data_IF_424421770975
#
_entry.id   IF_424421770975
#
_cell.length_a   1.000
_cell.length_b   1.000
_cell.length_c   1.000
_cell.angle_alpha   90.00
_cell.angle_beta   90.00
_cell.angle_gamma   90.00
#
_symmetry.space_group_name_H-M   'P 1'
#
loop_
_entity.id
_entity.type
_entity.pdbx_description
1 polymer ?
#
# COMPACT_ATOMS: atom_id res chain seq x y z
N UNK A 1 17.15 11.97 -4.06
CA UNK A 1 16.75 12.97 -4.43
C UNK A 1 15.22 12.45 -5.17
N UNK A 2 14.27 13.89 -5.44
CA UNK A 2 13.13 13.60 -6.36
C UNK A 2 13.06 14.69 -7.29
N UNK A 3 13.24 13.77 -8.30
CA UNK A 3 13.32 15.54 -9.53
C UNK A 3 12.12 16.68 -9.37
N UNK A 4 12.38 17.58 -10.13
CA UNK A 4 11.26 18.89 -10.21
C UNK A 4 10.13 18.44 -10.43
N UNK A 5 9.68 17.44 -10.94
CA UNK A 5 8.11 16.98 -11.37
C UNK A 5 7.93 15.17 -10.82
N UNK A 6 6.91 15.12 -10.37
CA UNK A 6 6.52 13.64 -9.81
C UNK A 6 4.64 13.34 -10.33
N UNK A 7 4.85 12.19 -10.51
CA UNK A 7 3.38 11.61 -11.23
C UNK A 7 2.70 11.31 -9.61
N UNK A 8 1.61 11.87 -9.31
CA UNK A 8 1.16 11.23 -8.38
C UNK A 8 -0.61 11.09 -8.64
N UNK A 9 -1.39 10.39 -7.90
CA UNK A 9 -2.76 10.26 -8.45
C UNK A 9 -3.52 11.51 -8.01
N UNK A 10 -4.42 11.64 -9.24
CA UNK A 10 -5.23 12.92 -8.72
C UNK A 10 -5.88 13.31 -7.82
N UNK A 11 -6.82 12.07 -7.09
CA UNK A 11 -7.56 12.22 -6.29
C UNK A 11 -6.79 12.80 -5.06
N UNK A 12 -5.55 12.49 -4.88
CA UNK A 12 -4.95 12.87 -3.61
C UNK A 12 -4.49 14.33 -3.50
N UNK A 13 -4.67 15.19 -2.45
CA UNK A 13 -4.37 16.47 -2.19
C UNK A 13 -3.04 16.51 -1.93
N UNK A 14 -2.48 17.76 -2.90
CA UNK A 14 -0.86 17.39 -1.60
C UNK A 14 -0.83 17.91 -0.84
N UNK A 15 -1.47 18.09 0.65
CA UNK A 15 -1.03 18.23 1.80
C UNK A 15 -1.01 17.19 2.55
N UNK A 16 -2.04 15.78 1.99
CA UNK A 16 -1.79 14.35 2.40
C UNK A 16 -0.28 13.85 1.75
N UNK A 17 0.22 14.24 0.45
CA UNK A 17 1.32 13.91 -0.04
C UNK A 17 2.59 14.33 0.60
N UNK A 18 2.06 15.58 1.40
CA UNK A 18 3.21 16.33 2.17
C UNK A 18 3.13 15.40 2.97
N UNK A 19 2.00 15.08 3.84
CA UNK A 19 2.02 14.52 4.87
C UNK A 19 2.39 12.65 5.13
N UNK A 20 2.39 12.31 4.33
CA UNK A 20 2.90 10.86 3.47
C UNK A 20 4.27 10.67 3.47
N UNK A 21 4.99 11.97 2.67
CA UNK A 21 5.99 12.09 2.65
C UNK A 21 7.08 11.69 3.65
N UNK A 22 6.67 12.47 4.79
CA UNK A 22 7.26 12.58 6.43
C UNK A 22 7.59 11.24 7.02
N UNK A 23 6.63 10.56 6.58
CA UNK A 23 6.65 8.96 6.81
C UNK A 23 7.50 7.86 6.38
N UNK A 24 8.42 8.91 5.20
CA UNK A 24 9.32 7.73 4.24
C UNK A 24 10.58 8.46 4.51
N UNK A 25 11.94 8.15 4.24
CA UNK A 25 13.19 8.33 4.63
C UNK A 25 13.43 9.04 3.28
N UNK A 26 14.19 9.78 3.60
CA UNK A 26 14.78 11.28 3.17
C UNK A 26 13.28 12.19 2.20
N UNK A 27 12.03 11.55 2.83
CA UNK A 27 10.91 12.06 2.25
C UNK A 27 10.57 11.27 0.95
N UNK A 28 10.88 10.00 1.05
CA UNK A 28 10.95 9.68 -0.39
C UNK A 28 9.56 8.91 -0.76
N UNK A 29 8.17 9.01 -0.66
CA UNK A 29 7.34 8.32 -0.79
C UNK A 29 7.13 7.71 -1.85
N UNK A 30 5.97 6.71 -2.20
CA UNK A 30 6.03 5.70 -3.36
C UNK A 30 5.31 6.43 -4.62
N UNK A 31 6.50 6.90 -5.73
CA UNK A 31 6.46 7.35 -6.78
C UNK A 31 5.69 6.54 -7.95
N UNK A 32 5.00 6.75 -9.33
CA UNK A 32 4.96 6.49 -10.46
C UNK A 32 6.47 5.94 -11.25
N UNK A 33 7.27 5.32 -11.25
CA UNK A 33 8.71 5.50 -12.29
C UNK A 33 8.79 4.71 -13.58
N UNK A 34 7.26 4.25 -13.64
CA UNK A 34 7.40 3.13 -14.87
C UNK A 34 6.23 2.32 -15.14
N UNK A 35 5.64 2.74 -16.25
CA UNK A 35 4.27 2.15 -16.61
C UNK A 35 4.38 1.59 -18.19
N UNK A 36 3.81 0.24 -17.91
CA UNK A 36 3.55 -1.04 -19.05
C UNK A 36 2.47 0.02 -19.93
N UNK A 37 3.06 0.27 -21.38
CA UNK A 37 2.14 0.80 -22.49
C UNK A 37 1.06 -0.17 -22.75
N UNK A 38 1.10 -1.46 -22.91
CA UNK A 38 0.15 -2.39 -23.20
C UNK A 38 -0.75 -2.82 -22.02
N UNK A 39 -0.08 -3.56 -20.98
CA UNK A 39 -1.24 -3.43 -19.53
C UNK A 39 -1.31 -2.98 -18.29
N UNK A 40 -0.58 -1.46 -18.58
CA UNK A 40 -0.96 -0.01 -18.04
C UNK A 40 -0.85 -0.50 -16.54
N UNK A 41 0.03 -1.79 -15.87
CA UNK A 41 0.61 -1.66 -14.53
C UNK A 41 1.81 -0.59 -14.32
N UNK A 42 2.00 -0.24 -13.52
CA UNK A 42 2.83 0.62 -12.84
C UNK A 42 3.87 0.09 -11.91
N UNK A 43 4.72 0.46 -12.13
CA UNK A 43 5.95 0.38 -10.84
C UNK A 43 6.22 1.19 -10.12
N UNK A 44 5.99 1.68 -9.03
CA UNK A 44 6.26 2.90 -7.84
C UNK A 44 7.67 2.44 -7.13
N UNK A 45 8.78 3.88 -7.14
CA UNK A 45 10.19 3.54 -6.33
C UNK A 45 9.58 4.40 -5.08
N UNK A 46 9.97 4.02 -4.00
CA UNK A 46 9.95 5.05 -2.74
C UNK A 46 10.89 4.72 -1.91
N UNK A 47 11.43 5.19 -1.01
CA UNK A 47 12.42 5.00 -0.03
C UNK A 47 11.96 4.35 1.02
N UNK A 48 12.93 3.87 2.08
CA UNK A 48 12.40 3.07 3.36
C UNK A 48 11.24 3.84 4.15
N UNK A 49 10.36 3.02 4.30
CA UNK A 49 9.31 3.62 5.39
C UNK A 49 10.10 3.74 7.06
N UNK A 50 9.59 5.22 7.66
CA UNK A 50 10.38 5.09 9.23
C UNK A 50 9.25 4.31 10.44
N UNK A 51 8.51 4.03 9.98
CA UNK A 51 7.47 2.73 10.85
C UNK A 51 8.03 1.47 10.21
N UNK A 52 8.10 0.32 11.62
CA UNK A 52 7.94 -0.83 11.12
C UNK A 52 7.25 -1.56 9.93
N UNK A 53 8.33 -1.64 8.91
CA UNK A 53 8.00 -2.17 7.45
C UNK A 53 6.25 -2.88 7.19
N UNK A 54 6.27 -3.24 5.89
CA UNK A 54 5.27 -3.74 4.95
C UNK A 54 5.23 -5.44 5.86
N UNK A 55 5.63 -5.93 6.68
CA UNK A 55 5.76 -7.29 7.43
C UNK A 55 4.47 -6.89 8.41
N UNK A 56 3.85 -5.53 9.04
CA UNK A 56 3.15 -5.48 9.84
C UNK A 56 2.17 -4.78 9.79
N UNK A 57 1.89 -4.77 8.44
CA UNK A 57 0.37 -4.42 7.39
C UNK A 57 -0.27 -5.32 7.64
N UNK A 58 0.09 -6.95 7.76
CA UNK A 58 -0.66 -8.00 7.48
C UNK A 58 -0.85 -8.84 8.79
N UNK A 59 -0.19 -8.36 9.66
CA UNK A 59 0.00 -8.83 11.30
C UNK A 59 -0.26 -7.38 12.34
N UNK A 60 -1.48 -6.65 12.49
CA UNK A 60 -1.94 -6.07 13.71
C UNK A 60 -3.10 -5.88 14.03
N UNK A 61 -4.03 -7.00 14.52
CA UNK A 61 -4.83 -6.87 15.40
C UNK A 61 -4.12 -7.79 16.94
N UNK A 62 -3.88 -6.38 17.96
CA UNK A 62 -3.29 -6.97 18.86
C UNK A 62 -1.55 -7.27 19.14
N UNK A 63 -1.15 -6.07 18.80
CA UNK A 63 0.19 -6.12 19.97
C UNK A 63 0.73 -4.98 20.78
N UNK A 64 0.28 -4.48 21.64
CA UNK A 64 1.12 -3.33 22.33
C UNK A 64 2.35 -3.10 22.28
N UNK A 65 2.84 -2.23 20.79
CA UNK A 65 4.21 -1.74 21.17
C UNK A 65 3.97 -0.56 22.22
N UNK A 66 4.59 -0.55 22.98
CA UNK A 66 5.29 0.74 23.93
C UNK A 66 6.19 1.91 23.00
N UNK A 67 5.42 3.01 23.07
CA UNK A 67 6.04 4.19 22.72
C UNK A 67 5.82 5.45 21.49
N UNK A 68 4.45 4.57 20.56
CA UNK A 68 3.88 5.54 19.66
C UNK A 68 2.75 5.80 20.44
N UNK A 69 2.23 7.06 20.15
CA UNK A 69 1.20 7.14 20.69
C UNK A 69 0.13 6.48 19.60
N UNK A 70 -0.85 5.99 19.81
CA UNK A 70 -1.16 5.08 18.74
C UNK A 70 -2.20 5.50 17.89
N UNK A 71 -3.00 6.67 18.25
CA UNK A 71 -3.72 7.32 17.58
C UNK A 71 -3.23 8.15 16.19
N UNK A 72 -1.80 8.49 16.40
CA UNK A 72 -1.32 8.98 14.98
C UNK A 72 -0.57 8.57 14.04
N UNK A 73 -0.30 7.23 14.56
CA UNK A 73 0.17 6.20 13.91
C UNK A 73 -0.63 5.79 12.89
N UNK A 74 -1.61 5.27 13.20
CA UNK A 74 -3.17 4.67 12.58
C UNK A 74 -3.76 5.79 11.93
N UNK A 75 -3.62 7.18 12.09
CA UNK A 75 -4.02 8.02 10.73
C UNK A 75 -2.94 8.09 9.86
N UNK A 76 -1.30 8.31 9.97
CA UNK A 76 -0.75 8.19 8.73
C UNK A 76 -0.74 6.36 8.01
N UNK A 77 -1.00 5.35 8.30
CA UNK A 77 -1.05 4.27 7.96
C UNK A 77 -2.60 4.25 7.01
N UNK A 78 -3.28 4.99 7.31
CA UNK A 78 -4.70 4.83 6.34
C UNK A 78 -4.15 6.28 5.85
N UNK A 79 -3.72 6.97 5.80
CA UNK A 79 -3.67 7.78 4.23
C UNK A 79 -3.04 7.23 3.90
N UNK A 80 -2.13 6.53 3.56
CA UNK A 80 -0.89 5.80 2.89
C UNK A 80 -1.71 4.68 2.28
N UNK A 81 -2.37 3.88 3.10
CA UNK A 81 -3.18 3.18 2.55
C UNK A 81 -4.31 3.26 0.97
N UNK A 82 -4.98 4.54 1.29
CA UNK A 82 -5.48 5.33 0.45
C UNK A 82 -4.58 6.30 -0.62
N UNK A 83 -3.60 6.54 -0.20
CA UNK A 83 -2.76 6.94 -1.31
C UNK A 83 -2.19 5.63 -2.26
N UNK A 84 -2.01 4.41 -1.61
CA UNK A 84 -2.04 3.20 -2.38
C UNK A 84 -3.00 3.25 -3.44
N UNK A 85 -4.20 2.79 -2.85
CA UNK A 85 -5.84 3.29 -3.28
C UNK A 85 -5.80 3.82 -4.69
N UNK A 86 -5.73 5.05 -4.35
CA UNK A 86 -5.50 5.90 -5.30
C UNK A 86 -4.62 5.68 -6.68
N UNK A 87 -3.91 5.21 -6.33
CA UNK A 87 -2.67 4.84 -7.71
C UNK A 87 -3.75 3.33 -7.91
N UNK A 88 -3.83 2.33 -7.62
CA UNK A 88 -4.78 1.36 -8.17
C UNK A 88 -6.12 1.89 -8.91
N UNK A 89 -6.69 2.73 -8.22
CA UNK A 89 -8.29 3.38 -9.28
C UNK A 89 -7.92 4.17 -10.18
N UNK A 90 -6.32 4.52 -10.26
CA UNK A 90 -6.04 5.22 -11.38
C UNK A 90 -5.34 4.13 -12.96
N UNK A 91 -5.15 2.98 -12.51
CA UNK A 91 -5.73 2.05 -13.15
C UNK A 91 -6.22 1.88 -14.03
N UNK A 92 -6.54 1.63 -15.02
CA UNK A 92 -7.81 1.27 -15.92
C UNK A 92 -7.76 -0.19 -15.59
N UNK A 93 -9.08 -0.82 -15.33
CA UNK A 93 -9.19 -2.15 -15.21
C UNK A 93 -9.49 -2.96 -16.10
N UNK A 94 -8.49 -3.60 -16.37
CA UNK A 94 -8.21 -4.63 -17.26
C UNK A 94 -9.13 -5.88 -16.62
N UNK A 95 -10.31 -5.86 -17.39
CA UNK A 95 -11.32 -6.83 -17.53
C UNK A 95 -11.50 -7.38 -18.91
N UNK A 96 -11.20 -8.70 -18.55
CA UNK A 96 -11.08 -9.74 -19.76
C UNK A 96 -9.89 -10.51 -21.03
N UNK A 97 -9.48 -11.66 -20.85
CA UNK A 97 -10.11 -12.34 -20.88
C UNK A 97 -9.32 -13.55 -20.71
N UNK A 98 -9.25 -14.39 -19.75
CA UNK A 98 -8.40 -15.44 -18.83
C UNK A 98 -6.98 -15.89 -17.67
N UNK A 99 -7.95 -14.94 -16.60
CA UNK A 99 -7.95 -14.76 -15.05
C UNK A 99 -6.31 -14.70 -14.55
N UNK A 100 -6.64 -13.96 -13.27
CA UNK A 100 -6.09 -13.37 -12.29
C UNK A 100 -5.65 -12.14 -12.57
N UNK A 101 -6.22 -11.12 -12.36
CA UNK A 101 -5.87 -10.06 -11.43
C UNK A 101 -5.27 -11.04 -9.94
N UNK A 102 -3.88 -10.82 -9.98
CA UNK A 102 -3.15 -11.52 -8.71
C UNK A 102 -3.37 -10.91 -7.73
N UNK A 103 -4.25 -9.82 -7.17
CA UNK A 103 -4.44 -8.68 -6.16
C UNK A 103 -6.19 -9.24 -5.98
N UNK A 104 -7.08 -9.88 -6.73
CA UNK A 104 -8.27 -10.28 -6.27
C UNK A 104 -8.52 -11.53 -5.97
N UNK A 105 -7.49 -12.40 -5.65
CA UNK A 105 -8.08 -13.72 -5.13
C UNK A 105 -7.30 -13.73 -3.66
N UNK A 106 -6.93 -12.88 -3.09
CA UNK A 106 -7.07 -12.60 -1.58
C UNK A 106 -8.46 -12.53 -1.20
N UNK A 107 -9.77 -13.26 -1.50
CA UNK A 107 -10.50 -13.39 -0.74
C UNK A 107 -10.19 -14.14 0.71
N UNK A 108 -10.57 -13.08 1.54
CA UNK A 108 -10.08 -13.84 2.72
C UNK A 108 -10.98 -15.31 3.53
N UNK A 109 -10.51 -16.45 3.39
CA UNK A 109 -10.51 -18.17 3.22
C UNK A 109 -10.64 -17.99 4.77
N UNK A 110 -12.22 -18.05 5.26
CA UNK A 110 -12.35 -18.08 6.23
C UNK A 110 -11.51 -20.00 6.82
N UNK A 111 -10.04 -19.40 7.45
CA UNK A 111 -9.60 -20.57 8.44
C UNK A 111 -10.83 -21.54 9.52
N UNK A 112 -11.85 -22.18 8.29
CA UNK A 112 -12.43 -23.21 9.61
C UNK A 112 -11.65 -24.14 10.41
N UNK A 113 -11.03 -23.99 11.52
CA UNK A 113 -10.40 -25.22 11.75
C UNK A 113 -10.74 -26.50 11.73
N UNK A 114 -10.64 -27.15 10.93
CA UNK A 114 -11.11 -28.63 10.79
C UNK A 114 -9.92 -29.32 11.24
N UNK A 115 -9.50 -29.72 13.05
CA UNK A 115 -8.47 -30.44 13.49
C UNK A 115 -8.87 -31.93 12.87
N UNK A 116 -8.69 -32.43 12.18
CA UNK A 116 -8.48 -33.92 11.94
C UNK A 116 -7.30 -34.88 12.29
N UNK A 117 -7.01 -35.53 13.16
CA UNK A 117 -5.89 -36.76 13.91
C UNK A 117 -6.15 -38.52 12.79
N UNK A 118 -5.04 -38.21 12.92
CA UNK A 118 -4.68 -39.67 12.57
C UNK A 118 -3.83 -40.57 12.92
N UNK A 119 -4.16 -41.78 13.35
CA UNK A 119 -3.19 -42.82 13.12
C UNK A 119 -1.94 -42.75 14.03
#
# INVERSE_FOLDING_TARGET
SYPGLLIVPQSVPDNTIQRISRCYRQNRFPVVCWRNARTKAVLLRSGGLHGKGVVGLFKSQNAPTAGACPSQTDSTSLEQEKYLQAVINSMPHYSDTSGRNTLSGFTSAHMSSAGEGWG
#
